data_IF_230693610959
#
_entry.id   IF_230693610959
#
_cell.length_a   1.000
_cell.length_b   1.000
_cell.length_c   1.000
_cell.angle_alpha   90.00
_cell.angle_beta   90.00
_cell.angle_gamma   90.00
#
_symmetry.space_group_name_H-M   'P 1'
#
loop_
_entity.id
_entity.type
_entity.pdbx_description
1 polymer ?
#
# COMPACT_ATOMS: atom_id res chain seq x y z
N UNK A 1 20.03 -20.49 57.69
CA UNK A 1 19.76 -21.54 56.57
C UNK A 1 19.49 -20.04 55.78
N UNK A 2 19.67 -19.84 54.99
CA UNK A 2 19.63 -18.89 53.59
C UNK A 2 18.64 -19.17 53.26
N UNK A 3 17.02 -18.50 53.04
CA UNK A 3 16.16 -18.50 52.06
C UNK A 3 15.93 -17.92 50.83
N UNK A 4 17.13 -18.18 50.18
CA UNK A 4 17.21 -17.81 48.70
C UNK A 4 16.19 -18.16 47.56
N UNK A 5 16.38 -19.74 48.29
CA UNK A 5 15.31 -20.14 47.32
C UNK A 5 13.89 -19.57 47.14
N UNK A 6 13.69 -19.13 48.57
CA UNK A 6 12.38 -18.29 48.83
C UNK A 6 12.10 -16.68 47.83
N UNK A 7 13.44 -16.14 48.13
CA UNK A 7 13.43 -15.00 47.39
C UNK A 7 12.88 -14.98 46.01
N UNK A 8 13.88 -16.31 45.46
CA UNK A 8 14.31 -16.28 44.12
C UNK A 8 12.33 -16.70 43.31
N UNK A 9 11.86 -17.52 44.40
CA UNK A 9 10.55 -17.64 43.96
C UNK A 9 9.36 -16.48 43.82
N UNK A 10 9.98 -15.74 44.78
CA UNK A 10 9.05 -14.30 44.90
C UNK A 10 9.94 -13.31 43.76
N UNK A 11 10.86 -13.36 43.59
CA UNK A 11 11.38 -12.37 42.65
C UNK A 11 10.31 -12.69 41.12
N UNK A 12 10.52 -14.43 40.71
CA UNK A 12 9.81 -15.09 39.27
C UNK A 12 8.38 -14.56 39.31
N UNK A 13 7.72 -14.47 40.67
CA UNK A 13 6.40 -14.57 41.12
C UNK A 13 6.21 -12.99 40.87
N UNK A 14 7.05 -11.74 40.96
CA UNK A 14 7.00 -10.18 40.77
C UNK A 14 6.96 -10.00 39.37
N UNK A 15 8.11 -10.76 38.52
CA UNK A 15 8.29 -10.73 37.53
C UNK A 15 7.34 -11.03 36.28
N UNK A 16 6.16 -12.30 36.65
CA UNK A 16 5.41 -12.80 35.84
C UNK A 16 4.55 -11.51 35.61
N UNK A 17 4.13 -11.41 37.37
CA UNK A 17 2.80 -10.41 37.55
C UNK A 17 3.18 -8.86 36.73
N UNK A 18 4.39 -8.48 36.59
CA UNK A 18 4.37 -7.30 35.90
C UNK A 18 4.66 -7.54 34.31
N UNK A 19 4.61 -8.26 33.50
CA UNK A 19 5.01 -9.10 32.41
C UNK A 19 3.28 -9.11 31.94
N UNK A 20 2.12 -9.84 33.01
CA UNK A 20 0.98 -9.73 33.09
C UNK A 20 0.19 -8.21 32.61
N UNK A 21 1.19 -7.61 33.56
CA UNK A 21 0.50 -6.22 33.09
C UNK A 21 0.68 -5.21 32.40
N UNK A 22 1.84 -5.45 31.77
CA UNK A 22 2.44 -4.67 30.73
C UNK A 22 1.68 -5.82 29.48
N UNK A 23 1.32 -6.73 29.47
CA UNK A 23 0.58 -7.22 28.73
C UNK A 23 -0.93 -6.81 28.89
N UNK A 24 -1.48 -6.74 29.86
CA UNK A 24 -2.99 -6.09 30.01
C UNK A 24 -2.89 -4.38 29.25
N UNK A 25 -1.87 -3.82 29.61
CA UNK A 25 -2.17 -2.19 29.52
C UNK A 25 -2.21 -2.35 27.71
N UNK A 26 -1.01 -3.38 27.39
CA UNK A 26 -1.12 -2.67 25.48
C UNK A 26 -1.94 -3.16 24.84
N UNK A 27 -2.89 -4.12 25.47
CA UNK A 27 -3.73 -5.46 24.65
C UNK A 27 -5.01 -5.13 25.13
N UNK A 28 -5.36 -4.51 26.21
CA UNK A 28 -6.65 -4.97 27.21
C UNK A 28 -7.78 -3.58 26.41
N UNK A 29 -7.13 -2.59 25.73
CA UNK A 29 -8.45 -1.45 25.20
C UNK A 29 -8.38 -1.64 23.54
N UNK A 30 -10.12 -2.16 23.34
CA UNK A 30 -10.05 -1.86 22.07
C UNK A 30 -10.01 -0.06 22.14
N UNK A 31 -9.46 0.23 20.92
CA UNK A 31 -9.67 1.65 20.32
C UNK A 31 -10.50 2.09 20.03
N UNK A 32 -11.65 2.42 21.04
CA UNK A 32 -12.93 3.22 20.22
C UNK A 32 -12.73 4.53 19.85
N UNK A 33 -12.10 4.44 18.68
CA UNK A 33 -12.76 6.09 17.71
C UNK A 33 -13.50 6.82 18.14
N UNK A 34 -13.24 7.71 18.91
CA UNK A 34 -14.26 8.50 18.73
C UNK A 34 -14.61 9.57 17.89
N UNK A 35 -15.51 9.41 17.17
CA UNK A 35 -16.05 10.65 15.72
C UNK A 35 -16.43 11.67 16.50
N UNK A 36 -16.03 13.10 16.86
CA UNK A 36 -15.58 13.62 17.26
C UNK A 36 -16.78 14.70 16.25
N UNK A 37 -17.95 14.98 16.40
CA UNK A 37 -18.82 16.10 15.58
C UNK A 37 -19.40 16.93 15.96
N UNK A 38 -18.60 18.42 15.52
CA UNK A 38 -18.99 19.71 16.16
C UNK A 38 -20.49 20.11 16.20
N UNK A 39 -20.63 20.41 17.74
CA UNK A 39 -21.88 21.20 17.88
C UNK A 39 -22.27 22.51 17.05
N UNK A 40 -23.43 23.04 16.52
CA UNK A 40 -23.43 24.54 16.52
C UNK A 40 -24.99 24.45 17.07
N UNK A 41 -25.23 25.61 17.92
CA UNK A 41 -26.62 25.86 18.04
C UNK A 41 -26.88 26.61 17.81
N UNK A 42 -28.24 26.62 17.15
CA UNK A 42 -29.10 28.04 17.03
C UNK A 42 -30.80 27.50 16.77
N UNK A 43 -31.43 27.78 17.46
CA UNK A 43 -33.14 28.38 16.85
C UNK A 43 -34.10 27.92 16.33
N UNK A 44 -35.23 27.66 16.80
CA UNK A 44 -36.37 27.39 16.04
C UNK A 44 -36.93 28.48 15.59
N UNK A 45 -37.19 28.93 14.39
CA UNK A 45 -37.97 29.43 13.84
C UNK A 45 -38.93 29.17 12.50
N UNK A 46 -39.83 28.65 12.36
CA UNK A 46 -40.47 27.57 11.17
C UNK A 46 -40.35 28.42 9.59
N UNK A 47 -40.83 27.37 8.74
CA UNK A 47 -40.75 27.38 7.33
C UNK A 47 -40.70 27.96 6.43
N UNK A 48 -39.70 28.48 5.32
CA UNK A 48 -40.07 28.75 4.13
C UNK A 48 -38.58 27.80 3.18
N UNK A 49 -38.94 27.24 2.12
CA UNK A 49 -37.86 27.24 1.53
C UNK A 49 -36.20 27.06 0.84
N UNK A 50 -36.18 25.87 0.84
CA UNK A 50 -34.79 25.06 0.89
C UNK A 50 -34.93 24.39 -0.38
N UNK A 51 -34.29 24.68 -1.30
CA UNK A 51 -33.60 23.86 -2.60
C UNK A 51 -32.38 25.05 -3.14
N UNK A 52 -31.43 26.06 -2.49
CA UNK A 52 -31.25 26.45 -3.08
C UNK A 52 -29.66 26.77 -2.16
N UNK A 53 -28.18 26.53 -2.21
CA UNK A 53 -27.21 26.82 -1.32
C UNK A 53 -26.71 25.61 -0.80
N UNK A 54 -25.68 24.75 -2.15
CA UNK A 54 -24.68 23.88 -2.20
C UNK A 54 -24.04 25.23 -2.74
N UNK A 55 -22.46 25.38 -2.65
CA UNK A 55 -21.76 26.26 -3.00
C UNK A 55 -21.21 25.91 -4.46
N UNK A 56 -21.55 26.05 -5.31
CA UNK A 56 -21.79 25.76 -6.90
C UNK A 56 -20.32 25.28 -7.26
N UNK A 57 -20.17 24.27 -7.24
CA UNK A 57 -18.93 23.70 -7.98
C UNK A 57 -19.30 23.69 -9.32
N UNK A 58 -18.38 23.99 -10.32
CA UNK A 58 -18.51 24.48 -12.01
C UNK A 58 -18.99 22.98 -12.18
N UNK A 59 -20.02 22.86 -12.24
CA UNK A 59 -20.38 21.96 -13.74
C UNK A 59 -19.87 22.35 -14.90
N UNK A 60 -18.62 21.65 -15.30
CA UNK A 60 -18.20 21.86 -16.35
C UNK A 60 -19.16 20.57 -17.48
N UNK A 61 -19.82 21.33 -18.58
CA UNK A 61 -20.62 20.35 -19.41
C UNK A 61 -19.54 20.47 -20.25
N UNK A 62 -19.12 18.82 -19.99
CA UNK A 62 -18.46 18.20 -21.23
C UNK A 62 -19.37 18.31 -22.49
N UNK A 63 -19.37 19.78 -22.92
CA UNK A 63 -20.08 19.70 -24.79
C UNK A 63 -18.59 18.57 -25.50
N UNK A 64 -18.92 17.77 -26.71
CA UNK A 64 -18.04 17.06 -26.90
C UNK A 64 -16.98 17.31 -27.75
N UNK A 65 -16.13 16.90 -27.43
CA UNK A 65 -14.49 16.85 -28.06
C UNK A 65 -14.06 15.77 -28.69
N UNK A 66 -13.75 15.86 -30.25
CA UNK A 66 -14.01 14.74 -30.65
C UNK A 66 -13.34 13.08 -30.27
N UNK A 67 -13.94 12.29 -30.85
CA UNK A 67 -12.97 10.66 -31.28
C UNK A 67 -11.69 10.45 -30.93
N UNK A 68 -11.46 10.48 -29.98
CA UNK A 68 -9.80 9.90 -29.41
C UNK A 68 -9.48 9.13 -30.64
N UNK A 69 -8.51 9.58 -31.19
CA UNK A 69 -7.57 8.97 -32.16
C UNK A 69 -7.27 7.36 -31.75
N UNK A 70 -7.57 6.79 -32.38
CA UNK A 70 -7.34 5.44 -31.92
C UNK A 70 -5.63 5.36 -31.42
N UNK A 71 -5.54 5.13 -30.14
CA UNK A 71 -4.17 4.85 -29.55
C UNK A 71 -3.99 3.00 -30.02
N UNK A 72 -3.07 2.80 -30.66
CA UNK A 72 -3.02 1.20 -31.60
C UNK A 72 -2.94 0.49 -30.11
N UNK A 73 -3.98 -0.59 -30.97
CA UNK A 73 -4.48 -1.89 -30.65
C UNK A 73 -3.89 -2.37 -29.30
N UNK A 74 -4.25 -3.16 -28.19
CA UNK A 74 -3.80 -3.45 -27.29
C UNK A 74 -2.76 -3.28 -26.38
N UNK A 75 -3.32 -2.56 -25.31
CA UNK A 75 -2.89 -2.44 -24.40
C UNK A 75 -2.65 -4.30 -23.57
N UNK A 76 -1.29 -4.72 -23.59
CA UNK A 76 -1.18 -6.08 -22.74
C UNK A 76 -0.93 -5.48 -21.02
N UNK A 77 -2.43 -5.87 -20.64
CA UNK A 77 -2.34 -5.88 -19.64
C UNK A 77 -1.49 -6.89 -18.72
N UNK A 78 -0.65 -7.47 -19.62
CA UNK A 78 0.44 -8.53 -18.61
C UNK A 78 1.58 -7.61 -17.91
N UNK A 79 1.71 -8.63 -16.56
CA UNK A 79 2.85 -7.78 -15.96
C UNK A 79 3.72 -8.00 -16.58
N UNK A 80 4.96 -6.73 -16.20
CA UNK A 80 6.07 -6.94 -16.57
C UNK A 80 7.13 -7.35 -15.62
N UNK A 81 7.77 -8.55 -15.88
CA UNK A 81 8.45 -9.05 -14.75
C UNK A 81 10.52 -8.42 -14.78
N UNK A 82 10.63 -8.54 -13.70
CA UNK A 82 12.09 -7.69 -13.82
C UNK A 82 12.52 -8.59 -12.66
N UNK A 83 13.83 -9.12 -13.47
CA UNK A 83 14.83 -9.54 -12.28
C UNK A 83 16.74 -9.44 -12.19
N UNK A 84 16.58 -9.26 -10.82
CA UNK A 84 18.34 -9.05 -10.73
C UNK A 84 18.80 -10.09 -9.98
N UNK A 85 20.41 -9.89 -9.70
CA UNK A 85 20.99 -10.89 -8.64
C UNK A 85 19.97 -11.40 -7.45
N UNK A 86 19.71 -10.13 -6.96
CA UNK A 86 19.42 -9.82 -5.12
C UNK A 86 17.43 -9.89 -5.45
N UNK A 87 17.06 -9.04 -5.87
CA UNK A 87 15.48 -8.73 -6.75
C UNK A 87 14.72 -9.35 -7.33
N UNK A 88 13.27 -10.10 -7.65
CA UNK A 88 12.17 -10.46 -8.39
C UNK A 88 11.37 -9.41 -8.55
N UNK A 89 10.95 -8.99 -9.46
CA UNK A 89 9.90 -8.09 -9.23
C UNK A 89 8.87 -7.70 -10.17
N UNK A 90 7.39 -8.04 -9.59
CA UNK A 90 6.20 -7.70 -10.92
C UNK A 90 5.66 -6.45 -10.47
N UNK A 91 5.69 -5.87 -11.93
CA UNK A 91 5.27 -4.19 -11.99
C UNK A 91 3.47 -4.55 -12.84
N UNK A 92 2.73 -3.92 -12.29
CA UNK A 92 1.19 -3.80 -12.98
C UNK A 92 1.67 -2.39 -14.53
N UNK A 93 1.12 -2.73 -15.77
CA UNK A 93 1.10 -1.77 -16.65
C UNK A 93 0.15 -0.57 -15.89
N UNK A 94 -1.19 -0.86 -15.35
CA UNK A 94 -1.39 0.34 -14.90
C UNK A 94 -0.77 0.51 -13.21
N UNK A 95 -0.65 2.32 -13.78
CA UNK A 95 0.34 3.18 -12.55
C UNK A 95 1.65 3.25 -12.80
N UNK A 96 2.44 1.73 -13.54
CA UNK A 96 3.84 1.31 -13.07
C UNK A 96 4.22 0.93 -12.13
N UNK A 97 3.16 0.39 -11.32
CA UNK A 97 3.07 0.08 -9.87
C UNK A 97 3.83 -1.22 -9.46
N UNK A 98 4.81 -1.37 -8.71
CA UNK A 98 5.47 -2.70 -8.07
C UNK A 98 4.58 -3.27 -6.51
N UNK A 99 3.63 -4.10 -7.73
CA UNK A 99 2.98 -5.33 -7.05
C UNK A 99 3.73 -6.44 -6.40
N UNK A 100 4.50 -7.02 -6.68
CA UNK A 100 5.29 -8.06 -6.04
C UNK A 100 6.94 -7.87 -5.96
N UNK A 101 7.68 -8.16 -4.73
CA UNK A 101 8.62 -8.02 -5.13
C UNK A 101 9.61 -9.43 -3.98
N UNK A 102 10.12 -9.98 -4.64
CA UNK A 102 10.97 -11.32 -3.53
C UNK A 102 12.38 -10.90 -3.45
N UNK A 103 12.68 -11.42 -2.51
CA UNK A 103 13.95 -10.91 -2.16
C UNK A 103 15.16 -12.13 -1.84
N UNK A 104 15.94 -12.44 -3.59
CA UNK A 104 16.59 -13.88 -3.92
C UNK A 104 17.57 -14.19 -2.61
N UNK A 105 18.01 -13.38 -2.13
CA UNK A 105 19.04 -13.93 -1.00
C UNK A 105 18.71 -14.33 0.17
N UNK A 106 17.64 -14.10 0.35
CA UNK A 106 16.97 -13.95 1.72
C UNK A 106 16.02 -15.45 1.92
N UNK A 107 16.30 -16.60 1.87
CA UNK A 107 15.07 -17.60 1.99
C UNK A 107 14.29 -17.12 3.50
N UNK A 108 13.47 -17.81 3.22
CA UNK A 108 11.73 -17.79 4.41
C UNK A 108 12.31 -18.82 5.49
N UNK A 109 12.78 -19.70 5.26
CA UNK A 109 13.39 -20.68 6.35
C UNK A 109 15.05 -20.96 5.70
N UNK A 110 16.25 -21.54 6.56
CA UNK A 110 16.97 -22.05 6.23
C UNK A 110 16.79 -23.68 5.77
N UNK A 111 15.98 -24.04 5.89
CA UNK A 111 15.72 -25.63 5.38
C UNK A 111 15.33 -25.60 3.74
N UNK A 112 14.30 -24.54 3.38
CA UNK A 112 13.85 -24.34 2.06
C UNK A 112 14.45 -23.14 1.87
N UNK A 113 16.00 -23.26 1.21
CA UNK A 113 16.59 -22.13 1.05
C UNK A 113 16.20 -21.51 -1.03
N UNK A 114 15.19 -22.34 -1.28
CA UNK A 114 14.65 -22.05 -2.94
C UNK A 114 13.44 -21.01 -2.78
N UNK A 115 13.20 -21.03 -1.63
CA UNK A 115 12.42 -20.35 -1.17
C UNK A 115 12.03 -18.63 -0.46
N UNK A 116 12.36 -17.32 -1.73
CA UNK A 116 12.52 -16.44 -1.11
C UNK A 116 11.40 -15.49 -0.17
N UNK A 117 11.87 -14.88 0.70
CA UNK A 117 11.01 -13.57 1.33
C UNK A 117 10.19 -12.97 -0.14
N UNK A 118 8.97 -12.89 0.21
CA UNK A 118 8.07 -12.68 -0.53
C UNK A 118 7.66 -10.76 0.14
N UNK A 119 8.53 -9.71 -0.10
CA UNK A 119 8.78 -8.60 0.57
C UNK A 119 7.44 -7.81 -0.09
N UNK A 120 7.17 -7.78 -0.79
CA UNK A 120 5.97 -6.76 -1.61
C UNK A 120 4.68 -7.95 -1.78
N UNK A 121 3.53 -7.87 -1.92
CA UNK A 121 2.62 -8.32 -2.29
C UNK A 121 1.42 -7.94 -2.29
N UNK A 122 0.58 -8.65 -3.58
CA UNK A 122 -0.98 -8.22 -3.97
C UNK A 122 -2.18 -8.69 -3.42
N UNK A 123 -1.68 -9.90 -2.78
CA UNK A 123 -2.40 -10.77 -2.22
C UNK A 123 -3.28 -10.59 -0.94
N UNK A 124 -4.36 -10.34 -0.86
CA UNK A 124 -5.48 -11.04 0.20
C UNK A 124 -4.85 -11.28 1.09
N UNK A 125 -4.68 -10.78 2.67
CA UNK A 125 -3.73 -10.79 3.84
C UNK A 125 -2.76 -10.28 3.90
N UNK A 126 -1.99 -10.02 3.02
CA UNK A 126 -0.52 -9.83 3.09
C UNK A 126 0.12 -8.18 2.23
N UNK A 127 -1.19 -7.95 1.55
CA UNK A 127 -1.68 -7.08 0.52
C UNK A 127 -0.31 -5.57 1.23
N UNK A 128 0.86 -5.50 0.19
CA UNK A 128 1.66 -4.42 0.58
C UNK A 128 2.38 -4.36 -0.61
N UNK A 129 2.06 -2.70 -1.43
CA UNK A 129 2.59 -2.49 -2.89
C UNK A 129 3.09 -1.21 -2.60
N UNK A 130 4.31 -0.85 -3.49
CA UNK A 130 4.97 0.03 -3.70
C UNK A 130 3.83 1.26 -4.78
N UNK A 131 3.17 2.14 -5.16
CA UNK A 131 2.66 3.08 -6.08
C UNK A 131 3.26 4.23 -6.30
N UNK A 132 3.61 5.09 -7.51
CA UNK A 132 3.64 5.92 -8.19
C UNK A 132 3.18 6.49 -9.68
N UNK A 133 3.23 7.73 -8.99
CA UNK A 133 3.14 8.80 -10.48
C UNK A 133 2.82 10.28 -9.88
N UNK A 134 2.94 10.78 -10.91
CA UNK A 134 2.58 12.34 -11.17
C UNK A 134 1.04 13.31 -10.97
N UNK A 135 1.12 13.80 -10.52
CA UNK A 135 0.14 14.57 -10.36
C UNK A 135 -0.34 16.00 -10.59
N UNK A 136 -0.94 16.44 -12.13
CA UNK A 136 -1.66 17.42 -12.27
C UNK A 136 -2.35 18.18 -12.47
N UNK A 137 -2.93 19.43 -12.36
CA UNK A 137 -4.42 19.96 -12.61
C UNK A 137 -5.02 19.61 -13.94
N UNK A 138 -3.69 18.88 -15.17
CA UNK A 138 -4.21 18.48 -16.45
C UNK A 138 -3.72 17.07 -16.33
N UNK A 139 -3.95 16.37 -17.52
CA UNK A 139 -3.94 14.92 -17.82
C UNK A 139 -2.50 14.62 -17.70
N UNK A 140 -1.92 13.71 -16.48
CA UNK A 140 -0.90 13.38 -15.97
C UNK A 140 -0.86 11.74 -15.76
N UNK A 141 0.15 11.04 -16.10
CA UNK A 141 0.44 9.90 -15.34
C UNK A 141 0.48 8.94 -13.97
N UNK A 142 -0.61 8.85 -13.84
CA UNK A 142 -0.88 8.66 -12.36
C UNK A 142 -0.97 6.87 -12.35
N UNK A 143 -1.03 6.53 -11.11
CA UNK A 143 -1.00 5.21 -10.73
C UNK A 143 -2.79 5.02 -11.31
N UNK A 144 -3.14 5.04 -11.53
CA UNK A 144 -4.54 4.74 -12.61
C UNK A 144 -4.27 4.59 -14.29
N UNK A 145 -3.44 5.54 -14.61
CA UNK A 145 -2.98 5.37 -16.00
C UNK A 145 -2.19 4.02 -16.28
N UNK A 146 -2.67 4.15 -18.13
CA UNK A 146 -1.75 2.46 -18.87
C UNK A 146 -0.89 3.36 -19.22
N UNK A 147 0.43 2.48 -18.86
CA UNK A 147 1.66 2.46 -19.15
C UNK A 147 2.06 1.18 -20.13
N UNK A 148 2.76 1.15 -21.07
CA UNK A 148 3.48 0.32 -21.58
C UNK A 148 4.74 0.55 -21.58
N UNK A 149 5.64 -1.01 -21.46
CA UNK A 149 6.65 -1.21 -21.37
C UNK A 149 7.19 -1.66 -23.09
N UNK A 150 8.20 -2.16 -23.42
CA UNK A 150 9.33 -2.67 -24.66
C UNK A 150 8.56 -3.80 -24.30
N UNK A 151 8.90 -4.79 -23.35
CA UNK A 151 9.32 -5.88 -23.22
C UNK A 151 8.29 -6.51 -21.67
N UNK A 152 7.50 -7.76 -21.79
CA UNK A 152 7.19 -7.76 -20.61
C UNK A 152 8.24 -8.75 -19.75
N UNK A 153 9.41 -8.94 -19.71
CA UNK A 153 10.70 -9.46 -18.93
C UNK A 153 11.79 -8.70 -19.25
N UNK A 154 12.19 -8.65 -18.03
CA UNK A 154 14.26 -7.54 -18.05
C UNK A 154 14.85 -8.81 -17.14
N UNK A 155 15.89 -9.03 -17.69
CA UNK A 155 16.67 -9.60 -16.68
C UNK A 155 17.90 -9.06 -16.49
N UNK A 156 18.46 -8.36 -15.57
CA UNK A 156 20.41 -7.72 -15.30
C UNK A 156 20.99 -9.08 -15.81
N UNK A 157 21.61 -8.17 -16.97
CA UNK A 157 22.47 -9.28 -17.52
C UNK A 157 24.03 -10.02 -16.39
N UNK A 158 24.23 -10.75 -16.69
CA UNK A 158 25.92 -11.17 -16.01
C UNK A 158 27.09 -10.15 -15.94
N UNK A 159 27.67 -9.64 -14.95
CA UNK A 159 28.37 -8.38 -15.10
C UNK A 159 28.24 -6.80 -15.23
N UNK A 160 26.62 -6.95 -15.67
CA UNK A 160 26.19 -5.44 -15.37
C UNK A 160 25.74 -4.92 -14.25
N UNK A 161 26.08 -3.70 -13.93
CA UNK A 161 25.68 -3.36 -12.45
C UNK A 161 24.24 -2.40 -12.82
N UNK A 162 23.68 -2.44 -13.81
CA UNK A 162 22.17 -1.79 -13.72
C UNK A 162 21.52 -1.95 -15.08
N UNK A 163 20.66 -2.28 -14.86
CA UNK A 163 18.88 -2.51 -15.26
C UNK A 163 18.28 -1.68 -15.89
N UNK A 164 17.83 -0.59 -17.12
CA UNK A 164 16.93 0.38 -17.51
C UNK A 164 15.86 -0.41 -17.63
N UNK A 165 14.19 -0.24 -17.06
CA UNK A 165 13.43 -0.61 -17.61
C UNK A 165 12.08 0.48 -17.69
N UNK A 166 12.03 1.08 -18.99
CA UNK A 166 11.51 1.98 -19.18
C UNK A 166 9.53 1.55 -19.67
N UNK A 167 9.37 2.67 -19.05
CA UNK A 167 7.57 2.69 -19.13
C UNK A 167 7.27 4.29 -19.92
N UNK A 168 6.07 3.79 -20.80
CA UNK A 168 5.37 5.42 -21.73
C UNK A 168 4.27 5.24 -21.30
N UNK A 169 3.88 6.40 -21.44
CA UNK A 169 1.90 6.68 -20.87
C UNK A 169 1.62 7.29 -22.00
#
# INVERSE_FOLDING_TARGET
MDNIKTFLIFGILVVSLLLWQSWQNDYAQPTTVSNQQPSTTQSTDNAEKGLDELPGLPLQTIQGEPLAQAVPDEVNYQSVNVKTDVIDVMIDPRGADIQQLALLDYPVDAKDPDIPVQFLDNQAGRFFIVQSGLKSDSAAPTHYEAYRSEQDSYTLADGEEHLTVPFYW
#
